data_IF_495264685964
#
_entry.id   IF_495264685964
#
_cell.length_a   1.000
_cell.length_b   1.000
_cell.length_c   1.000
_cell.angle_alpha   90.00
_cell.angle_beta   90.00
_cell.angle_gamma   90.00
#
_symmetry.space_group_name_H-M   'P 1'
#
loop_
_entity.id
_entity.type
_entity.pdbx_description
1 polymer ?
#
# COMPACT_ATOMS: atom_id res chain seq x y z
N UNK A 1 3.40 17.28 7.65
CA UNK A 1 2.46 16.36 8.01
C UNK A 1 2.90 14.99 7.85
N UNK A 2 2.88 14.37 9.06
CA UNK A 2 3.43 12.85 9.11
C UNK A 2 2.10 11.89 8.52
N UNK A 3 2.48 10.56 8.52
CA UNK A 3 1.47 9.82 8.64
C UNK A 3 0.91 9.84 10.01
N UNK A 4 1.93 9.62 11.23
CA UNK A 4 1.37 9.63 12.22
C UNK A 4 0.57 11.12 13.13
N UNK A 5 0.74 12.15 12.38
CA UNK A 5 -0.34 13.21 12.82
C UNK A 5 -1.69 12.73 12.29
N UNK A 6 -2.10 12.20 11.40
CA UNK A 6 -3.15 11.50 10.48
C UNK A 6 -3.69 10.94 11.38
N UNK A 7 -3.44 10.00 12.25
CA UNK A 7 -4.11 9.12 12.67
C UNK A 7 -4.01 9.65 14.20
N UNK A 8 -3.71 10.15 15.09
CA UNK A 8 -3.64 11.15 16.03
C UNK A 8 -5.14 12.10 15.79
N UNK A 9 -4.98 13.11 14.38
CA UNK A 9 -6.54 13.82 14.14
C UNK A 9 -7.36 13.05 13.87
N UNK A 10 -7.12 11.55 13.58
CA UNK A 10 -8.40 10.99 13.45
C UNK A 10 -9.34 11.18 12.18
N UNK A 11 -7.89 11.67 10.78
CA UNK A 11 -8.12 11.40 9.31
C UNK A 11 -8.71 10.74 8.89
N UNK A 12 -9.78 11.16 8.32
CA UNK A 12 -10.65 10.10 7.79
C UNK A 12 -10.33 9.37 6.74
N UNK A 13 -10.62 7.99 5.98
CA UNK A 13 -10.26 7.12 5.21
C UNK A 13 -9.29 7.90 3.47
N UNK A 14 -10.20 9.03 3.35
CA UNK A 14 -9.93 9.53 2.00
C UNK A 14 -8.84 10.30 1.74
N UNK A 15 -8.90 10.96 3.27
CA UNK A 15 -7.68 12.00 3.52
C UNK A 15 -6.29 11.27 3.77
N UNK A 16 -5.98 10.01 4.33
CA UNK A 16 -5.24 9.19 4.94
C UNK A 16 -4.80 8.43 3.42
N UNK A 17 -5.75 8.16 2.14
CA UNK A 17 -5.49 7.49 1.31
C UNK A 17 -4.88 8.93 0.09
N UNK A 18 -5.24 9.98 0.02
CA UNK A 18 -4.52 11.11 -0.57
C UNK A 18 -3.25 11.15 -0.27
N UNK A 19 -2.95 11.29 1.17
CA UNK A 19 -1.92 11.47 1.82
C UNK A 19 -0.87 10.32 1.42
N UNK A 20 -1.00 8.94 1.12
CA UNK A 20 -0.47 7.79 0.69
C UNK A 20 0.21 7.80 -0.31
N UNK A 21 -0.66 8.52 -1.04
CA UNK A 21 -0.69 8.39 -2.78
C UNK A 21 0.23 9.68 -3.57
N UNK A 22 0.76 10.46 -2.40
CA UNK A 22 1.39 12.01 -2.53
C UNK A 22 2.62 11.86 -2.56
N UNK A 23 3.37 12.45 -3.46
CA UNK A 23 4.97 12.50 -3.21
C UNK A 23 5.71 11.67 -4.16
N UNK A 24 6.65 11.51 -4.23
CA UNK A 24 7.88 10.94 -5.27
C UNK A 24 7.75 9.44 -5.05
N UNK A 25 8.36 8.90 -6.46
CA UNK A 25 8.41 7.54 -6.27
C UNK A 25 9.40 6.72 -6.15
N UNK A 26 9.94 6.25 -4.82
CA UNK A 26 11.05 5.98 -4.68
C UNK A 26 11.59 4.07 -4.71
N UNK A 27 12.28 3.58 -5.16
CA UNK A 27 12.25 2.06 -5.46
C UNK A 27 12.75 1.44 -3.87
N UNK A 28 12.11 0.35 -3.86
CA UNK A 28 12.34 -0.62 -2.40
C UNK A 28 12.87 -2.02 -2.94
N UNK A 29 13.81 -2.82 -2.05
CA UNK A 29 13.60 -3.88 -2.49
C UNK A 29 13.64 -4.37 -1.58
N UNK A 30 12.98 -5.67 -1.50
CA UNK A 30 12.56 -6.47 -0.72
C UNK A 30 12.54 -8.17 -0.46
N UNK A 31 12.94 -8.57 0.13
CA UNK A 31 13.51 -10.49 0.23
C UNK A 31 11.62 -11.26 0.61
N UNK A 32 10.94 -12.08 0.08
CA UNK A 32 9.83 -12.73 0.51
C UNK A 32 10.28 -13.87 -0.40
N UNK A 33 9.47 -15.03 0.77
CA UNK A 33 9.54 -16.00 0.16
C UNK A 33 8.86 -16.53 -1.33
N UNK A 34 9.31 -17.30 -2.20
CA UNK A 34 9.01 -17.56 -3.42
C UNK A 34 7.67 -17.82 -3.96
N UNK A 35 6.61 -19.21 -3.25
CA UNK A 35 5.88 -19.17 -2.89
C UNK A 35 5.04 -17.96 -3.01
N UNK A 36 5.31 -17.22 -1.96
CA UNK A 36 4.06 -15.57 -1.54
C UNK A 36 4.57 -14.96 -2.74
N UNK A 37 6.34 -14.49 -3.66
CA UNK A 37 5.79 -13.48 -4.47
C UNK A 37 5.17 -14.51 -6.01
N UNK A 38 5.41 -15.47 -6.50
CA UNK A 38 4.42 -16.45 -7.30
C UNK A 38 3.00 -16.18 -7.38
N UNK A 39 2.53 -16.29 -5.75
CA UNK A 39 1.05 -16.59 -5.54
C UNK A 39 0.25 -14.75 -5.72
N UNK A 40 1.12 -14.10 -5.26
CA UNK A 40 1.36 -12.67 -5.28
C UNK A 40 0.87 -12.07 -6.85
N UNK A 41 1.95 -12.42 -7.89
CA UNK A 41 2.17 -12.22 -9.01
C UNK A 41 0.67 -12.86 -9.50
N UNK A 42 0.48 -14.19 -9.75
CA UNK A 42 -0.73 -14.51 -10.46
C UNK A 42 -1.87 -13.69 -9.64
N UNK A 43 -2.19 -13.45 -8.48
CA UNK A 43 -3.00 -12.70 -7.81
C UNK A 43 -3.50 -11.11 -8.78
N UNK A 44 -2.06 -10.95 -8.77
CA UNK A 44 -1.72 -8.86 -9.26
C UNK A 44 -2.58 -9.63 -10.62
N UNK A 45 -1.80 -10.46 -11.57
CA UNK A 45 -2.91 -10.85 -12.99
C UNK A 45 -3.91 -11.03 -13.77
N UNK A 46 -4.35 -11.74 -12.20
CA UNK A 46 -5.69 -12.03 -12.48
C UNK A 46 -6.64 -10.59 -12.20
N UNK A 47 -5.97 -9.78 -11.28
CA UNK A 47 -6.78 -8.32 -11.34
C UNK A 47 -6.23 -7.37 -12.10
N UNK A 48 -5.79 -7.93 -13.40
CA UNK A 48 -5.46 -7.04 -14.90
C UNK A 48 -4.30 -5.79 -14.06
N UNK A 49 -3.45 -6.18 -12.89
CA UNK A 49 -2.76 -5.44 -12.71
C UNK A 49 -0.81 -5.75 -12.70
N UNK A 50 -0.08 -4.97 -12.09
CA UNK A 50 1.20 -5.63 -12.10
C UNK A 50 1.16 -5.63 -10.39
N UNK A 51 2.59 -6.83 -10.61
CA UNK A 51 2.47 -7.20 -8.82
C UNK A 51 3.10 -6.26 -8.15
N UNK A 52 3.62 -5.06 -8.52
CA UNK A 52 4.25 -3.84 -7.93
C UNK A 52 2.40 -2.84 -7.44
N UNK A 53 1.69 -2.81 -8.80
CA UNK A 53 0.53 -2.38 -8.08
C UNK A 53 -0.03 -2.86 -7.28
N UNK A 54 -0.50 -4.03 -7.16
CA UNK A 54 -0.73 -4.85 -6.34
C UNK A 54 -0.10 -4.83 -5.04
N UNK A 55 1.13 -4.93 -4.93
CA UNK A 55 1.42 -4.83 -3.06
C UNK A 55 1.41 -3.48 -3.15
N UNK A 56 1.71 -2.27 -3.40
CA UNK A 56 0.89 -1.01 -3.42
C UNK A 56 0.11 -0.91 -2.55
N UNK A 57 -1.09 -1.17 -3.58
CA UNK A 57 -2.52 -1.04 -2.93
C UNK A 57 -2.95 -2.07 -1.64
N UNK A 58 -2.21 -3.02 -1.92
CA UNK A 58 -2.28 -4.17 -0.54
C UNK A 58 -1.37 -2.98 1.01
N UNK A 59 -0.37 -2.16 0.72
CA UNK A 59 0.15 -1.31 1.50
C UNK A 59 -0.98 0.24 1.87
N UNK A 60 -1.40 0.50 0.39
CA UNK A 60 -2.42 1.81 1.43
C UNK A 60 -3.83 0.99 1.77
N UNK A 61 -4.21 0.36 1.15
CA UNK A 61 -5.20 -0.43 2.15
C UNK A 61 -5.18 -0.76 3.52
N UNK A 62 -4.04 -1.22 3.92
CA UNK A 62 -3.86 -1.23 5.59
C UNK A 62 -3.52 -0.45 6.07
N UNK A 63 -2.83 0.69 5.21
CA UNK A 63 -2.80 1.93 6.07
C UNK A 63 -3.80 2.70 6.24
N UNK A 64 -4.69 2.58 5.72
CA UNK A 64 -5.94 3.59 5.25
C UNK A 64 -6.85 3.12 6.49
N UNK A 65 -6.81 2.10 7.15
CA UNK A 65 -7.38 1.27 8.18
C UNK A 65 -7.51 2.39 9.45
N UNK A 66 -6.09 3.18 9.72
CA UNK A 66 -5.50 3.91 10.19
C UNK A 66 -5.76 3.46 11.95
N UNK A 67 -4.83 2.65 12.10
CA UNK A 67 -4.56 1.81 13.60
C UNK A 67 -5.22 1.27 13.91
N UNK A 68 -6.89 1.07 14.04
CA UNK A 68 -7.75 0.25 14.74
C UNK A 68 -8.10 -1.20 14.14
#
# INVERSE_FOLDING_TARGET
MTYSDLIEHEAGETEIRSYLVDGDVVPVTMRIPANLRDSAKEAASLRGMSFSAFVRTCMINELAKGGK
#
